data_IF_201823823900
#
_entry.id   IF_201823823900
#
_cell.length_a   1.000
_cell.length_b   1.000
_cell.length_c   1.000
_cell.angle_alpha   90.00
_cell.angle_beta   90.00
_cell.angle_gamma   90.00
#
_symmetry.space_group_name_H-M   'P 1'
#
loop_
_entity.id
_entity.type
_entity.pdbx_description
1 polymer ?
#
# COMPACT_ATOMS: atom_id res chain seq x y z
N UNK A 1 8.85 10.00 -9.16
CA UNK A 1 7.38 9.88 -9.04
C UNK A 1 6.62 9.58 -7.56
N UNK A 2 5.53 10.31 -7.75
CA UNK A 2 4.65 10.38 -6.34
C UNK A 2 3.99 9.10 -6.28
N UNK A 3 4.21 8.36 -5.02
CA UNK A 3 3.56 7.61 -4.13
C UNK A 3 2.95 7.38 -3.09
N UNK A 4 1.68 6.68 -3.66
CA UNK A 4 1.05 6.51 -1.80
C UNK A 4 1.02 5.34 -1.40
N UNK A 5 1.47 4.88 -0.14
CA UNK A 5 1.13 3.67 0.45
C UNK A 5 -0.23 3.95 1.34
N UNK A 6 -1.66 2.68 1.12
CA UNK A 6 -2.09 2.47 2.10
C UNK A 6 -2.06 1.17 2.69
N UNK A 7 -1.11 1.03 3.59
CA UNK A 7 -1.29 -0.45 4.43
C UNK A 7 -1.03 -0.30 5.93
N UNK A 8 -2.17 -1.47 6.68
CA UNK A 8 -1.99 -1.60 7.68
C UNK A 8 -0.95 -2.50 8.41
N UNK A 9 -0.21 -3.43 7.71
CA UNK A 9 0.47 -4.03 8.36
C UNK A 9 1.87 -3.10 8.11
N UNK A 10 2.23 -3.09 8.98
CA UNK A 10 3.73 -1.81 9.50
C UNK A 10 5.08 -2.56 8.39
N UNK A 11 4.96 -3.98 8.84
CA UNK A 11 5.94 -4.64 8.35
C UNK A 11 6.24 -4.30 6.86
N UNK A 12 5.50 -4.82 6.31
CA UNK A 12 4.77 -4.68 4.77
C UNK A 12 5.54 -3.00 4.32
N UNK A 13 4.65 -2.38 4.93
CA UNK A 13 4.79 -0.69 4.52
C UNK A 13 6.04 -0.28 4.75
N UNK A 14 6.74 -0.79 6.07
CA UNK A 14 8.33 -0.34 6.04
C UNK A 14 9.17 -1.38 4.59
N UNK A 15 8.72 -2.08 4.51
CA UNK A 15 9.69 -2.94 3.30
C UNK A 15 9.37 -1.96 1.93
N UNK A 16 7.82 -1.30 1.70
CA UNK A 16 7.82 -1.03 0.22
C UNK A 16 8.23 0.69 0.18
N UNK A 17 8.48 1.19 1.77
CA UNK A 17 9.45 2.37 2.11
C UNK A 17 10.44 2.84 1.93
N UNK A 18 11.46 1.94 2.23
CA UNK A 18 12.62 1.58 2.14
C UNK A 18 13.02 1.18 0.39
N UNK A 19 12.37 0.38 0.15
CA UNK A 19 12.49 0.44 -1.47
C UNK A 19 12.32 1.54 -2.23
N UNK A 20 11.09 2.31 -2.47
CA UNK A 20 10.54 3.32 -2.90
C UNK A 20 11.65 4.59 -2.51
N UNK A 21 12.22 4.48 -1.47
CA UNK A 21 13.55 5.56 -0.93
C UNK A 21 13.97 5.65 -1.48
N UNK A 22 15.25 4.43 -1.66
CA UNK A 22 16.29 3.79 -2.45
C UNK A 22 15.87 4.17 -3.99
N UNK A 23 14.96 4.13 -4.56
CA UNK A 23 14.68 4.47 -5.84
C UNK A 23 14.25 5.73 -5.99
N UNK A 24 14.53 7.00 -4.98
CA UNK A 24 14.65 8.02 -5.29
C UNK A 24 12.86 8.57 -5.77
N UNK A 25 11.82 8.07 -5.06
CA UNK A 25 10.65 7.97 -5.18
C UNK A 25 9.95 9.14 -3.84
N UNK A 26 9.04 10.11 -4.11
CA UNK A 26 8.06 10.91 -3.52
C UNK A 26 7.17 9.93 -2.80
N UNK A 27 7.26 9.77 -1.37
CA UNK A 27 6.26 8.47 -0.74
C UNK A 27 5.71 9.71 0.08
N UNK A 28 3.98 9.06 0.22
CA UNK A 28 3.04 9.16 1.18
C UNK A 28 2.64 7.91 1.88
N UNK A 29 3.14 7.86 3.14
CA UNK A 29 2.17 6.54 3.47
C UNK A 29 1.52 7.03 4.34
N UNK A 30 0.47 5.96 4.68
CA UNK A 30 -1.07 5.99 5.19
C UNK A 30 -1.01 4.36 6.18
N UNK A 31 -1.44 4.68 7.22
CA UNK A 31 -1.60 3.34 8.16
C UNK A 31 -3.02 3.84 8.64
N UNK A 32 -3.96 2.92 7.79
CA UNK A 32 -5.30 3.54 8.41
C UNK A 32 -5.29 2.76 9.74
N UNK A 33 -5.62 3.37 10.84
CA UNK A 33 -5.98 2.53 12.52
C UNK A 33 -7.09 3.13 12.99
N UNK A 34 -7.37 2.75 13.95
CA UNK A 34 -8.31 3.25 15.40
C UNK A 34 -7.27 3.50 16.13
N UNK A 35 -8.16 4.90 16.67
CA UNK A 35 -7.40 5.58 18.08
C UNK A 35 -6.24 5.05 18.91
N UNK A 36 -6.73 3.62 19.57
CA UNK A 36 -5.81 3.12 20.21
C UNK A 36 -4.70 2.49 19.68
N UNK A 37 -4.47 2.52 18.73
CA UNK A 37 -2.66 2.02 18.39
C UNK A 37 -2.07 3.22 18.21
N UNK A 38 -2.31 4.28 18.54
CA UNK A 38 -1.54 5.77 17.95
C UNK A 38 -0.42 5.92 18.74
N UNK A 39 -0.10 5.28 19.45
CA UNK A 39 1.13 5.27 20.11
C UNK A 39 2.53 5.13 19.62
N UNK A 40 3.05 4.91 18.67
CA UNK A 40 4.07 5.46 17.73
C UNK A 40 4.21 6.32 16.50
N UNK A 41 4.06 7.05 16.56
CA UNK A 41 4.83 8.08 15.55
C UNK A 41 6.05 7.44 14.88
N UNK A 42 6.00 6.87 13.97
CA UNK A 42 6.85 6.58 12.92
C UNK A 42 7.36 8.10 11.94
N UNK A 43 8.93 9.34 12.09
CA UNK A 43 8.29 9.90 10.99
C UNK A 43 8.48 9.80 9.96
N UNK A 44 8.46 8.56 9.05
CA UNK A 44 8.51 8.00 7.39
C UNK A 44 6.78 7.80 7.01
N UNK A 45 5.84 7.81 8.26
CA UNK A 45 4.27 7.73 8.00
C UNK A 45 3.12 8.10 8.79
N UNK A 46 2.25 7.97 8.26
CA UNK A 46 1.34 8.73 9.05
C UNK A 46 -0.20 7.77 9.53
N UNK A 47 -0.41 7.71 10.54
CA UNK A 47 -1.99 6.90 11.00
C UNK A 47 -3.05 8.02 10.41
N UNK A 48 -4.18 7.51 10.47
CA UNK A 48 -5.12 8.19 9.53
C UNK A 48 -6.26 7.06 9.73
N UNK A 49 -7.49 8.29 10.43
CA UNK A 49 -8.45 7.03 11.65
C UNK A 49 -9.94 7.09 10.66
N UNK A 50 -9.74 8.15 9.61
CA UNK A 50 -11.22 8.40 8.45
C UNK A 50 -10.57 8.00 6.94
N UNK A 51 -12.01 7.50 6.42
CA UNK A 51 -11.62 7.25 5.25
C UNK A 51 -11.94 8.73 4.42
N UNK A 52 -12.26 10.12 4.61
CA UNK A 52 -11.97 10.88 4.20
C UNK A 52 -10.48 11.53 4.75
N UNK A 53 -10.34 11.55 5.22
CA UNK A 53 -8.39 11.93 5.71
C UNK A 53 -7.46 11.05 4.51
N UNK A 54 -7.70 9.94 4.43
CA UNK A 54 -7.12 9.18 3.70
C UNK A 54 -7.19 9.95 1.96
N UNK A 55 -7.99 10.33 1.85
CA UNK A 55 -8.60 10.59 0.54
C UNK A 55 -8.31 12.13 0.36
N UNK A 56 -8.50 12.47 1.47
CA UNK A 56 -8.00 14.43 1.37
C UNK A 56 -6.43 14.14 1.27
N UNK A 57 -5.73 13.45 2.08
CA UNK A 57 -4.36 13.54 1.90
C UNK A 57 -3.73 13.08 0.66
N UNK A 58 -4.03 12.18 0.05
CA UNK A 58 -3.66 11.57 -1.37
C UNK A 58 -4.14 12.06 -2.77
N UNK A 59 -5.15 12.74 -2.42
CA UNK A 59 -6.00 13.65 -3.24
C UNK A 59 -5.16 14.94 -3.83
N UNK A 60 -4.41 15.53 -2.22
CA UNK A 60 -3.46 16.86 -2.16
C UNK A 60 -2.12 16.65 -2.38
N UNK A 61 -1.09 15.19 -2.50
CA UNK A 61 -0.28 14.86 -2.30
C UNK A 61 -0.85 14.32 -4.08
N UNK A 62 -1.28 14.05 -4.63
CA UNK A 62 -1.54 14.04 -5.91
C UNK A 62 -0.60 12.56 -6.57
N UNK A 63 -0.98 11.73 -6.30
CA UNK A 63 0.31 10.51 -6.52
C UNK A 63 0.35 9.73 -7.68
N UNK A 64 1.07 9.51 -8.41
CA UNK A 64 0.96 8.87 -10.04
C UNK A 64 0.53 7.41 -9.83
N UNK A 65 0.99 6.77 -8.94
CA UNK A 65 0.68 5.33 -7.93
C UNK A 65 0.27 5.37 -7.24
N UNK A 66 -0.79 4.24 -6.66
CA UNK A 66 -1.05 4.08 -5.21
C UNK A 66 -1.18 2.52 -5.04
N UNK A 67 -0.19 2.40 -4.10
CA UNK A 67 0.05 0.77 -3.52
C UNK A 67 -1.29 0.86 -2.29
N UNK A 68 -2.33 -0.29 -2.74
CA UNK A 68 -2.84 -0.20 -1.43
C UNK A 68 -3.45 -1.66 -1.47
N UNK A 69 -3.47 -2.02 0.18
CA UNK A 69 -4.19 -3.45 0.75
C UNK A 69 -5.20 -3.54 0.49
N UNK A 70 -5.92 -4.41 0.23
CA UNK A 70 -7.17 -5.09 -0.32
C UNK A 70 -7.69 -5.54 1.02
N UNK A 71 -6.72 -6.29 1.84
CA UNK A 71 -7.11 -7.09 3.27
C UNK A 71 -7.07 -5.86 4.29
N UNK A 72 -7.10 -4.61 4.26
CA UNK A 72 -7.25 -3.38 5.29
C UNK A 72 -8.04 -4.11 6.69
N UNK A 73 -7.47 -4.28 7.69
CA UNK A 73 -7.85 -5.00 8.65
C UNK A 73 -8.34 -3.59 9.85
N UNK A 74 -9.81 -2.77 9.77
CA UNK A 74 -10.32 -1.87 9.96
C UNK A 74 -9.96 -0.39 9.67
N UNK A 75 -11.25 0.90 9.75
CA UNK A 75 -12.44 0.23 9.48
C UNK A 75 -13.10 0.16 8.07
N UNK A 76 -12.20 0.20 6.99
CA UNK A 76 -12.69 0.50 5.48
C UNK A 76 -12.00 -0.54 4.63
N UNK A 77 -12.85 -1.50 4.07
CA UNK A 77 -11.60 -2.08 2.82
C UNK A 77 -11.18 -1.32 1.76
N UNK A 78 -9.67 -2.35 1.46
CA UNK A 78 -9.26 -1.67 0.34
C UNK A 78 -10.00 -1.38 -0.73
N UNK A 79 -11.02 -2.00 -1.24
CA UNK A 79 -12.18 -1.96 -2.63
C UNK A 79 -12.78 -0.26 -1.97
N UNK A 80 -13.52 -0.05 -1.26
CA UNK A 80 -13.69 0.67 -0.24
C UNK A 80 -13.24 2.36 -0.72
N UNK A 81 -12.10 2.39 -0.06
CA UNK A 81 -10.89 3.19 -0.36
C UNK A 81 -10.73 3.20 -1.58
N UNK A 82 -10.73 2.48 -2.53
CA UNK A 82 -9.87 2.78 -4.30
C UNK A 82 -11.24 3.57 -4.76
N UNK A 83 -12.31 2.85 -4.59
CA UNK A 83 -13.97 3.40 -4.83
C UNK A 83 -13.95 5.12 -4.75
N UNK A 84 -13.95 5.23 -3.10
CA UNK A 84 -14.14 6.54 -2.65
C UNK A 84 -12.92 7.42 -3.63
N UNK A 85 -11.48 7.24 -3.49
CA UNK A 85 -10.59 7.73 -4.04
C UNK A 85 -10.88 8.16 -5.43
N UNK A 86 -11.86 6.95 -6.01
CA UNK A 86 -11.61 8.26 -8.11
C UNK A 86 -10.87 7.80 -8.62
N UNK A 87 -9.80 6.80 -8.21
CA UNK A 87 -8.25 7.18 -8.97
C UNK A 87 -8.99 5.36 -10.03
N UNK A 88 -8.03 6.25 -11.29
CA UNK A 88 -8.15 4.88 -12.28
C UNK A 88 -7.32 3.89 -12.23
N UNK A 89 -7.68 3.03 -12.57
CA UNK A 89 -7.64 1.05 -12.38
C UNK A 89 -6.33 1.31 -12.63
N UNK A 90 -5.40 1.80 -13.65
CA UNK A 90 -3.79 1.67 -14.47
C UNK A 90 -2.76 2.57 -13.04
N UNK A 91 -3.91 3.07 -12.35
CA UNK A 91 -2.47 3.62 -11.04
C UNK A 91 -2.69 2.87 -9.69
N UNK A 92 -3.87 1.88 -9.70
CA UNK A 92 -3.80 1.25 -8.65
C UNK A 92 -3.40 -0.42 -8.88
N UNK A 93 -2.44 -0.19 -7.42
CA UNK A 93 -1.42 -1.30 -7.90
C UNK A 93 -1.97 -2.03 -5.87
N UNK A 94 -1.95 -3.81 -5.92
CA UNK A 94 -2.50 -4.40 -4.63
C UNK A 94 -1.19 -4.63 -4.30
N UNK A 95 -1.23 -4.66 -2.78
CA UNK A 95 -0.21 -4.93 -2.01
C UNK A 95 -0.90 -6.11 -1.21
N UNK A 96 -2.47 -6.88 -0.75
CA UNK A 96 -2.88 -7.69 -0.20
C UNK A 96 -1.82 -9.35 -0.39
N UNK A 97 -2.02 -9.64 0.57
CA UNK A 97 -1.14 -11.41 1.11
C UNK A 97 -1.88 -12.02 0.20
N UNK A 98 -3.26 -12.12 0.43
CA UNK A 98 -4.34 -13.03 -0.30
C UNK A 98 -4.69 -12.42 -1.83
N UNK A 99 -4.27 -11.04 -2.44
CA UNK A 99 -4.15 -11.38 -3.77
C UNK A 99 -2.70 -11.44 -4.45
N UNK A 100 -1.78 -11.47 -3.45
CA UNK A 100 -0.40 -11.77 -3.47
C UNK A 100 -0.17 -13.29 -3.82
N UNK A 101 -1.05 -13.96 -2.96
CA UNK A 101 -0.59 -15.54 -2.87
C UNK A 101 -1.41 -16.41 -3.97
N UNK A 102 -2.51 -15.39 -4.08
CA UNK A 102 -3.35 -15.94 -5.51
C UNK A 102 -2.38 -15.84 -6.87
N UNK A 103 -1.87 -14.91 -6.97
CA UNK A 103 -0.92 -14.06 -8.08
C UNK A 103 0.38 -15.37 -8.14
N UNK A 104 1.18 -15.48 -6.91
CA UNK A 104 2.10 -16.55 -6.98
C UNK A 104 2.03 -17.99 -7.49
N UNK A 105 0.65 -18.16 -6.67
CA UNK A 105 0.33 -19.89 -7.05
C UNK A 105 -0.05 -19.60 -8.91
N UNK A 106 -0.61 -18.61 -9.26
CA UNK A 106 -1.14 -19.07 -10.53
C UNK A 106 0.53 -19.31 -11.72
N UNK A 107 1.28 -17.83 -11.51
CA UNK A 107 2.69 -17.90 -12.15
C UNK A 107 3.79 -18.53 -12.08
N UNK A 108 4.51 -18.88 -10.85
CA UNK A 108 4.94 -19.62 -10.79
C UNK A 108 4.76 -21.43 -10.23
N UNK A 109 3.47 -21.48 -10.03
CA UNK A 109 2.97 -22.56 -9.39
C UNK A 109 3.11 -22.90 -7.74
N UNK A 110 2.12 -23.36 -7.21
CA UNK A 110 2.01 -23.79 -5.78
C UNK A 110 3.63 -24.26 -4.88
N UNK A 111 4.72 -24.25 -5.84
CA UNK A 111 5.96 -25.02 -5.32
C UNK A 111 7.36 -23.67 -5.29
N UNK A 112 6.54 -22.51 -5.71
CA UNK A 112 7.59 -21.33 -5.49
C UNK A 112 6.73 -20.60 -4.43
N UNK A 113 7.27 -19.99 -3.21
CA UNK A 113 6.70 -19.90 -2.60
C UNK A 113 7.23 -18.03 -2.65
N UNK A 114 7.15 -17.25 -3.52
CA UNK A 114 7.59 -16.02 -3.09
C UNK A 114 6.86 -15.14 -1.88
N UNK A 115 7.11 -14.79 -0.98
CA UNK A 115 6.35 -14.45 -0.02
C UNK A 115 5.57 -13.04 -0.15
N UNK A 116 4.02 -12.38 0.21
CA UNK A 116 3.85 -11.46 0.21
C UNK A 116 4.52 -10.31 0.09
N UNK A 117 5.56 -9.99 0.90
CA UNK A 117 6.74 -9.37 0.81
C UNK A 117 7.07 -9.52 -0.85
N UNK A 118 7.85 -10.34 -1.24
CA UNK A 118 8.88 -10.25 -1.87
C UNK A 118 7.47 -10.04 -3.27
N UNK A 119 6.87 -10.06 -3.20
CA UNK A 119 6.18 -10.07 -4.62
C UNK A 119 5.56 -8.47 -4.56
N UNK A 120 5.34 -7.91 -3.23
CA UNK A 120 4.97 -6.69 -3.46
C UNK A 120 6.11 -5.73 -3.87
N UNK A 121 7.52 -6.12 -3.43
CA UNK A 121 8.59 -5.38 -4.36
C UNK A 121 8.91 -5.76 -4.95
N UNK A 122 8.45 -7.25 -5.81
CA UNK A 122 8.61 -7.34 -7.78
C UNK A 122 7.55 -6.83 -8.32
N UNK A 123 6.70 -6.26 -7.82
CA UNK A 123 5.59 -5.27 -8.36
C UNK A 123 6.38 -3.69 -8.54
N UNK A 124 6.38 -3.68 -7.47
CA UNK A 124 7.44 -2.45 -7.10
C UNK A 124 8.42 -1.95 -7.98
N UNK A 125 9.32 -3.06 -8.08
CA UNK A 125 10.59 -3.44 -9.26
C UNK A 125 9.70 -3.28 -10.72
N UNK A 126 8.58 -3.37 -11.59
CA UNK A 126 8.07 -2.95 -12.07
C UNK A 126 7.55 -1.56 -12.45
N UNK A 127 6.76 -0.98 -11.55
CA UNK A 127 6.61 0.55 -11.46
C UNK A 127 7.71 1.14 -11.16
N UNK A 128 8.83 0.86 -10.86
CA UNK A 128 10.15 1.89 -10.53
C UNK A 128 10.96 1.82 -11.73
N UNK A 129 11.60 0.61 -12.30
CA UNK A 129 11.74 0.09 -13.60
C UNK A 129 11.35 1.11 -14.91
#
# INVERSE_FOLDING_TARGET
MKIAIIEDDIGDLFGLLEVLKAEGHEVLALVPCNRLRLQKEGNDFKYVETLEEICSMVNEFGPDKVLLDHSLDMPYKGDEVAYKLGIERSKLIGTSSSFTQSYCDKRFGAKSHLGHRDFAKFELLKIVA
#
